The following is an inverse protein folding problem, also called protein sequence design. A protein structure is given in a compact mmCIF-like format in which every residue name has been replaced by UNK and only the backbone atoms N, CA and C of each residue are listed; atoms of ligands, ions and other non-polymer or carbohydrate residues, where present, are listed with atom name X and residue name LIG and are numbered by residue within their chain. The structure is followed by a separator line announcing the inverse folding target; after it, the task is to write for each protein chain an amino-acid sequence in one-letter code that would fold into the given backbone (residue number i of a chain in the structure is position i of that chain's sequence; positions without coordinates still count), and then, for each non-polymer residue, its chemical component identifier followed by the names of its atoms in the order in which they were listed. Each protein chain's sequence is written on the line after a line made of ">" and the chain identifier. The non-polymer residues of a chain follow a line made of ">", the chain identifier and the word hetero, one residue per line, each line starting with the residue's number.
data_IF_676889165059
#
_entry.id   IF_676889165059
#
_cell.length_a   1.000
_cell.length_b   1.000
_cell.length_c   1.000
_cell.angle_alpha   90.00
_cell.angle_beta   90.00
_cell.angle_gamma   90.00
#
_symmetry.space_group_name_H-M   'P 1'
#
loop_
_entity.id
_entity.type
_entity.pdbx_description
1 polymer ?
#
# COMPACT_ATOMS: atom_id res chain seq x y z
N UNK A 1 0.64 8.69 -13.30
CA UNK A 1 0.09 9.38 -11.35
C UNK A 1 1.57 9.35 -10.46
N UNK A 2 1.56 10.70 -9.62
CA UNK A 2 2.72 10.28 -9.01
C UNK A 2 3.58 8.80 -8.06
N UNK A 3 2.05 8.05 -7.57
CA UNK A 3 2.50 6.78 -6.60
C UNK A 3 2.81 5.67 -8.30
N UNK A 4 2.64 5.74 -9.14
CA UNK A 4 2.77 4.93 -10.03
C UNK A 4 4.31 5.30 -10.83
N UNK A 5 4.56 6.82 -10.73
CA UNK A 5 6.38 6.87 -10.83
C UNK A 5 6.76 6.45 -9.66
N UNK A 6 6.43 6.94 -8.36
CA UNK A 6 7.26 6.56 -7.00
C UNK A 6 7.51 5.29 -7.07
N UNK A 7 6.19 4.07 -8.01
CA UNK A 7 6.47 2.78 -7.90
C UNK A 7 7.50 2.70 -9.00
N UNK A 8 7.53 3.16 -10.03
CA UNK A 8 8.51 3.02 -11.26
C UNK A 8 9.74 2.68 -10.54
N UNK A 9 10.32 3.74 -9.60
CA UNK A 9 11.62 3.90 -9.62
C UNK A 9 11.98 3.31 -8.05
N UNK A 10 10.90 2.44 -7.30
CA UNK A 10 10.97 1.63 -6.22
C UNK A 10 11.43 2.74 -4.95
N UNK A 11 11.26 4.18 -5.31
CA UNK A 11 11.62 5.20 -4.35
C UNK A 11 10.88 4.77 -2.53
N UNK A 12 12.35 5.11 -2.07
CA UNK A 12 11.72 4.68 -0.58
C UNK A 12 11.36 6.51 0.20
N UNK A 13 10.54 6.54 -0.14
CA UNK A 13 9.83 8.38 0.30
C UNK A 13 8.55 8.18 0.76
N UNK A 14 8.60 8.75 2.21
CA UNK A 14 7.30 8.48 3.22
C UNK A 14 6.10 9.21 2.33
N UNK A 15 5.95 8.93 0.76
CA UNK A 15 4.86 9.48 0.45
C UNK A 15 3.58 8.70 0.80
N UNK A 16 3.63 7.58 0.73
CA UNK A 16 2.06 6.91 0.85
C UNK A 16 1.60 7.17 2.73
N UNK A 17 2.52 7.27 3.67
CA UNK A 17 2.84 7.24 4.90
C UNK A 17 1.93 8.92 5.46
N UNK A 18 3.04 9.65 5.00
CA UNK A 18 2.49 11.19 5.54
C UNK A 18 1.78 11.62 4.81
N UNK A 19 2.23 12.11 3.08
CA UNK A 19 1.41 13.00 1.81
C UNK A 19 0.29 12.36 1.41
N UNK A 20 0.10 10.65 1.73
CA UNK A 20 -1.37 10.47 1.50
C UNK A 20 -2.14 10.15 2.93
N UNK A 21 -1.64 8.95 3.74
CA UNK A 21 -2.43 8.86 5.07
C UNK A 21 -2.47 9.71 6.23
N UNK A 22 -1.40 9.85 6.34
CA UNK A 22 -1.15 11.15 7.45
C UNK A 22 -2.62 12.84 6.98
N UNK A 23 -2.10 13.28 5.94
CA UNK A 23 -2.61 14.18 5.45
C UNK A 23 -3.96 14.42 4.84
N UNK A 24 -4.54 13.10 4.19
CA UNK A 24 -5.85 12.71 3.88
C UNK A 24 -6.67 13.03 5.26
N UNK A 25 -5.96 11.99 6.49
CA UNK A 25 -6.84 12.03 7.58
C UNK A 25 -6.95 12.96 8.57
N UNK A 26 -5.91 14.29 8.67
CA UNK A 26 -5.71 15.41 9.00
C UNK A 26 -6.58 16.37 8.72
N UNK A 27 -6.18 16.80 6.91
CA UNK A 27 -7.63 17.43 6.19
C UNK A 27 -8.76 17.16 6.30
N UNK A 28 -9.27 16.12 6.20
CA UNK A 28 -10.62 15.55 7.28
C UNK A 28 -11.29 16.00 8.34
N UNK A 29 -10.33 15.88 9.11
CA UNK A 29 -10.79 16.04 10.51
C UNK A 29 -10.76 17.65 11.07
N UNK A 30 -10.16 18.52 10.26
CA UNK A 30 -10.12 19.84 10.45
C UNK A 30 -8.83 20.43 10.65
N UNK A 31 -7.88 19.53 10.96
CA UNK A 31 -6.35 19.89 11.40
C UNK A 31 -6.23 21.18 10.50
N UNK A 32 -4.64 22.40 11.25
CA UNK A 32 -4.21 23.30 9.88
C UNK A 32 -3.02 23.09 10.38
N UNK A 33 -2.47 23.09 11.71
CA UNK A 33 -0.96 23.64 12.16
C UNK A 33 -0.05 22.74 11.16
N UNK A 34 0.01 21.39 11.61
CA UNK A 34 0.38 20.10 11.09
C UNK A 34 0.78 20.14 9.57
N UNK A 35 -0.88 20.44 9.04
CA UNK A 35 -1.20 20.59 7.38
C UNK A 35 0.09 21.48 6.88
N UNK A 36 0.29 22.79 7.60
CA UNK A 36 0.44 23.35 7.00
C UNK A 36 2.20 23.63 6.83
N UNK A 37 2.85 22.74 7.74
CA UNK A 37 4.21 21.73 7.48
C UNK A 37 4.12 20.69 6.68
N UNK A 38 3.26 19.84 6.21
CA UNK A 38 3.19 18.74 5.62
C UNK A 38 3.03 19.46 4.07
N UNK A 39 2.46 20.40 4.13
CA UNK A 39 2.28 20.78 2.16
C UNK A 39 3.55 21.48 2.06
N UNK A 40 4.20 22.49 2.80
CA UNK A 40 6.12 22.59 2.36
C UNK A 40 6.93 21.59 2.55
N UNK A 41 6.76 20.45 2.99
CA UNK A 41 7.81 19.32 3.26
C UNK A 41 8.44 20.17 4.39
N UNK A 42 7.88 20.63 5.46
CA UNK A 42 9.10 20.65 6.47
C UNK A 42 8.66 20.04 7.69
N UNK A 43 7.47 19.49 7.49
CA UNK A 43 7.63 18.16 9.00
C UNK A 43 7.07 16.84 7.62
N UNK A 44 6.89 15.43 8.76
CA UNK A 44 6.40 14.44 7.83
C UNK A 44 5.35 13.79 9.14
N UNK A 45 4.49 13.12 8.79
CA UNK A 45 3.65 12.73 9.63
C UNK A 45 3.60 10.41 9.24
N UNK A 46 2.84 10.15 10.41
CA UNK A 46 2.77 9.06 9.83
C UNK A 46 1.15 8.50 11.00
N UNK A 47 0.18 7.68 10.14
CA UNK A 47 -0.80 7.61 10.40
C UNK A 47 -0.52 6.13 11.63
N UNK A 48 -1.12 6.01 12.93
CA UNK A 48 -0.27 5.11 13.61
C UNK A 48 -1.79 3.87 13.80
N UNK A 49 -1.23 3.27 12.99
CA UNK A 49 -2.20 1.88 12.51
C UNK A 49 -1.52 0.96 12.11
N UNK A 50 -1.88 -0.02 11.93
CA UNK A 50 -1.10 -1.26 11.31
C UNK A 50 -1.11 -1.20 10.04
N UNK A 51 -0.13 -1.73 9.26
CA UNK A 51 -0.26 -1.27 7.46
C UNK A 51 -1.52 -2.12 7.40
N UNK A 52 -1.85 -3.50 7.67
CA UNK A 52 -3.10 -4.06 7.38
C UNK A 52 -4.61 -3.46 7.59
N UNK A 53 -4.75 -2.82 8.25
CA UNK A 53 -6.15 -2.11 8.74
C UNK A 53 -6.72 -1.54 7.41
N UNK A 54 -8.20 -1.90 7.07
CA UNK A 54 -8.58 -1.68 6.28
C UNK A 54 -10.21 -0.57 6.32
N UNK A 55 -10.41 0.00 5.72
CA UNK A 55 -11.38 0.80 6.09
C UNK A 55 -12.66 0.32 6.46
N UNK A 56 -13.00 1.15 7.95
CA UNK A 56 -14.08 0.27 8.63
C UNK A 56 -13.71 -0.42 9.60
N UNK A 57 -12.46 -0.86 9.85
CA UNK A 57 -11.87 -1.70 10.95
C UNK A 57 -11.78 -1.10 11.84
N UNK A 58 -12.04 -2.14 13.30
CA UNK A 58 -12.21 -1.09 14.96
C UNK A 58 -10.58 -1.09 15.13
N UNK A 59 -10.99 0.28 16.27
CA UNK A 59 -9.96 1.26 16.09
C UNK A 59 -9.31 0.66 17.67
N UNK A 60 -8.48 0.32 18.01
CA UNK A 60 -8.24 -1.02 18.74
C UNK A 60 -6.31 -0.58 19.36
N UNK A 61 -6.22 -0.87 20.53
CA UNK A 61 -4.53 -0.92 20.75
C UNK A 61 -3.64 0.49 21.45
N UNK A 62 -4.73 1.75 21.53
CA UNK A 62 -4.65 2.24 22.21
C UNK A 62 -5.46 3.35 22.39
N UNK A 63 -5.73 3.46 24.31
CA UNK A 63 -6.79 4.51 24.92
C UNK A 63 -5.92 5.89 25.21
N UNK A 64 -6.48 6.75 25.45
CA UNK A 64 -6.27 8.28 25.77
C UNK A 64 -7.22 8.08 27.33
N UNK A 65 -6.40 8.30 28.56
CA UNK A 65 -6.49 8.69 30.17
C UNK A 65 -6.29 10.07 30.21
N UNK A 66 -6.38 10.16 31.75
CA UNK A 66 -5.83 11.39 32.37
C UNK A 66 -4.55 11.40 32.21
N UNK A 67 -3.77 10.32 32.58
CA UNK A 67 -2.06 10.46 32.16
C UNK A 67 -1.50 10.51 30.47
N UNK A 68 -2.31 10.86 29.43
CA UNK A 68 -2.45 10.62 28.15
C UNK A 68 -2.22 9.62 27.38
N UNK A 69 -1.92 9.39 26.03
CA UNK A 69 -1.81 8.15 25.26
C UNK A 69 -1.00 7.07 25.69
N UNK A 70 -1.55 5.52 26.33
CA UNK A 70 -1.04 4.57 26.45
C UNK A 70 -1.45 3.05 25.60
N UNK A 71 -0.84 2.39 25.30
CA UNK A 71 -1.10 1.04 24.62
C UNK A 71 0.24 0.65 23.06
N UNK A 72 -0.42 -0.05 22.45
CA UNK A 72 0.62 -0.19 21.12
C UNK A 72 0.19 -0.75 20.19
N UNK A 73 0.81 0.19 19.35
CA UNK A 73 0.62 -1.01 17.51
C UNK A 73 1.76 -0.91 17.07
N UNK A 74 1.73 -2.07 15.84
CA UNK A 74 2.87 -2.58 15.55
C UNK A 74 2.64 -2.70 14.42
N UNK A 75 3.39 -2.97 13.38
CA UNK A 75 3.74 -2.86 11.69
C UNK A 75 3.12 -1.49 11.33
N UNK A 76 3.44 -0.63 12.23
CA UNK A 76 3.31 1.05 11.47
C UNK A 76 4.26 1.46 10.73
N UNK A 77 3.31 1.88 9.08
CA UNK A 77 4.37 2.64 8.07
C UNK A 77 4.90 3.74 8.53
N UNK A 78 6.09 4.15 7.94
CA UNK A 78 6.43 5.37 8.35
C UNK A 78 6.79 5.89 9.48
N UNK A 79 6.46 5.28 10.59
CA UNK A 79 6.45 5.92 11.96
C UNK A 79 7.96 6.34 12.10
N UNK A 80 8.97 5.79 11.83
CA UNK A 80 10.24 5.96 12.51
C UNK A 80 10.97 7.37 11.20
N UNK A 81 10.57 7.30 10.29
CA UNK A 81 11.05 8.61 9.80
C UNK A 81 10.12 10.07 9.81
N UNK A 82 8.44 9.56 10.69
CA UNK A 82 7.32 10.89 10.57
C UNK A 82 8.28 11.76 12.45
N UNK A 83 8.17 13.32 11.88
CA UNK A 83 8.31 14.17 12.99
C UNK A 83 6.57 14.39 14.25
N UNK A 84 5.80 13.87 13.05
CA UNK A 84 4.33 13.74 13.94
C UNK A 84 3.69 12.43 13.86
N UNK A 85 3.36 12.24 14.56
CA UNK A 85 2.33 10.68 14.71
C UNK A 85 0.80 10.91 15.24
N UNK A 86 0.03 10.76 14.15
CA UNK A 86 -1.53 10.97 14.03
C UNK A 86 -1.85 9.34 14.65
N UNK A 87 -2.96 9.46 15.97
CA UNK A 87 -2.78 8.28 16.51
C UNK A 87 -4.87 8.42 16.52
N UNK A 88 -5.09 7.59 16.03
CA UNK A 88 -6.51 6.90 16.51
C UNK A 88 -7.00 6.25 17.70
N UNK A 89 -7.44 6.75 18.36
CA UNK A 89 -8.13 5.89 19.65
C UNK A 89 -9.62 5.94 19.80
N UNK A 90 -10.48 4.63 20.60
CA UNK A 90 -11.80 4.58 20.88
C UNK A 90 -12.29 6.05 21.62
N UNK A 91 -12.83 6.32 21.23
CA UNK A 91 -13.26 8.12 22.53
C UNK A 91 -14.60 7.42 22.63
N UNK A 92 -15.21 8.35 24.15
CA UNK A 92 -16.30 8.42 24.49
C UNK A 92 -17.83 8.06 23.62
N UNK A 93 -17.30 9.08 22.37
CA UNK A 93 -18.48 9.09 21.32
C UNK A 93 -18.31 8.87 19.96
N UNK A 94 -16.71 8.16 19.78
CA UNK A 94 -16.52 7.51 18.68
C UNK A 94 -15.64 7.75 18.64
N UNK A 95 -14.52 7.81 17.23
CA UNK A 95 -12.95 7.37 17.08
C UNK A 95 -12.80 8.82 17.02
N UNK A 96 -11.49 9.39 17.74
CA UNK A 96 -10.48 10.49 18.07
C UNK A 96 -9.29 10.63 17.31
N UNK A 97 -9.18 11.77 16.39
CA UNK A 97 -7.53 11.69 16.27
C UNK A 97 -6.76 12.07 17.34
N UNK A 98 -5.97 11.78 17.23
CA UNK A 98 -4.35 12.34 18.32
C UNK A 98 -3.15 13.15 17.67
N UNK A 99 -2.99 13.90 17.98
CA UNK A 99 -1.33 14.07 17.06
C UNK A 99 -0.34 14.08 18.76
N UNK A 100 0.88 13.59 18.32
CA UNK A 100 1.96 13.87 19.57
C UNK A 100 3.00 13.77 18.93
N UNK A 101 4.44 14.42 19.01
CA UNK A 101 5.69 14.21 18.87
C UNK A 101 6.33 12.67 18.24
N UNK A 102 6.80 12.32 17.69
CA UNK A 102 7.50 11.22 17.92
C UNK A 102 8.88 11.11 18.67
N UNK A 103 9.36 12.35 19.16
CA UNK A 103 10.00 12.16 19.97
C UNK A 103 9.88 12.26 21.38
N UNK A 104 8.44 12.78 21.72
CA UNK A 104 7.67 12.82 23.04
C UNK A 104 7.83 12.20 24.14
N UNK A 105 8.28 12.31 25.39
CA UNK A 105 8.03 11.89 26.21
C UNK A 105 6.88 10.26 26.79
N UNK A 106 7.14 9.76 26.97
CA UNK A 106 6.39 8.48 26.86
C UNK A 106 6.11 7.59 25.31
N UNK A 107 6.70 8.57 24.00
CA UNK A 107 6.38 7.36 22.69
C UNK A 107 7.81 6.83 22.29
N UNK A 108 7.77 5.61 22.25
CA UNK A 108 8.56 4.46 22.12
C UNK A 108 8.13 3.78 20.34
N UNK A 109 9.62 4.36 19.44
CA UNK A 109 9.45 3.79 17.77
C UNK A 109 10.59 2.84 17.92
N UNK A 110 9.85 1.58 18.17
CA UNK A 110 10.79 0.46 17.60
C UNK A 110 10.64 -0.06 15.95
N UNK A 111 12.06 0.30 15.44
CA UNK A 111 11.91 -0.47 13.80
C UNK A 111 11.69 -2.12 13.58
N UNK A 112 11.27 -2.72 12.51
CA UNK A 112 11.17 -4.07 12.50
C UNK A 112 11.79 -4.50 11.33
N UNK A 113 12.27 -5.47 11.19
CA UNK A 113 12.86 -6.07 9.98
C UNK A 113 11.93 -6.38 9.01
N UNK A 114 11.90 -5.81 7.87
CA UNK A 114 11.02 -5.66 6.58
C UNK A 114 11.52 -6.31 5.78
N UNK A 115 10.98 -6.74 4.40
CA UNK A 115 11.66 -7.34 3.42
C UNK A 115 11.31 -6.19 2.60
N UNK A 116 10.60 -5.75 2.59
CA UNK A 116 9.94 -4.27 1.60
C UNK A 116 10.96 -3.15 2.36
N UNK A 117 12.02 -2.70 2.02
CA UNK A 117 13.16 -1.91 2.66
C UNK A 117 12.52 -0.48 2.16
N UNK A 118 11.79 -0.49 0.93
CA UNK A 118 10.92 0.93 0.87
C UNK A 118 9.56 0.98 1.19
N UNK A 119 8.97 0.48 2.39
CA UNK A 119 7.97 0.46 3.44
C UNK A 119 8.75 -0.28 4.34
N UNK A 120 9.61 0.72 5.87
CA UNK A 120 9.63 1.01 6.46
C UNK A 120 8.50 0.49 7.59
N UNK A 121 8.68 -0.50 8.68
CA UNK A 121 7.64 -0.74 9.82
C UNK A 121 8.50 -0.50 10.98
N UNK A 122 7.40 0.01 11.98
CA UNK A 122 7.80 -0.27 13.55
C UNK A 122 6.94 -0.17 14.30
N UNK A 123 7.26 -0.65 15.33
CA UNK A 123 5.87 -0.60 16.56
C UNK A 123 6.09 0.46 17.02
N UNK A 124 5.13 1.02 17.89
CA UNK A 124 4.80 2.36 18.47
C UNK A 124 4.30 1.77 19.45
N UNK A 125 4.92 2.88 20.87
CA UNK A 125 4.27 2.13 21.94
C UNK A 125 4.02 3.29 22.88
N UNK A 126 3.05 4.18 23.57
CA UNK A 126 2.39 5.08 24.41
C UNK A 126 2.68 4.65 26.00
N UNK A 127 2.92 5.28 26.68
CA UNK A 127 3.27 4.96 27.81
C UNK A 127 3.29 6.18 28.84
N UNK A 128 1.56 6.85 28.73
CA UNK A 128 1.43 8.20 29.33
C UNK A 128 2.14 9.35 28.17
N UNK A 129 1.91 9.77 26.84
CA UNK A 129 2.56 10.05 26.12
C UNK A 129 1.37 11.37 26.31
N UNK A 130 1.79 12.69 26.14
CA UNK A 130 1.37 13.92 26.10
C UNK A 130 0.58 13.86 24.94
N UNK A 131 -0.72 14.11 24.15
CA UNK A 131 -1.03 13.82 22.55
C UNK A 131 -2.17 15.42 22.32
N UNK A 132 -2.36 15.83 21.58
CA UNK A 132 -2.74 17.01 20.79
C UNK A 132 -3.86 16.44 20.45
N UNK A 133 -5.64 16.54 21.07
CA UNK A 133 -7.06 15.75 20.15
C UNK A 133 -7.22 16.81 19.04
N UNK A 134 -7.10 16.07 17.96
CA UNK A 134 -7.72 16.62 16.58
C UNK A 134 -9.08 17.11 16.49
N UNK A 135 -9.24 18.60 16.79
CA UNK A 135 -10.87 18.80 16.59
C UNK A 135 -12.15 18.39 17.25
N UNK A 136 -13.19 18.61 16.52
CA UNK A 136 -14.54 17.62 16.13
C UNK A 136 -15.10 17.29 15.33
N UNK A 137 -14.00 17.59 14.19
CA UNK A 137 -14.46 16.77 12.88
C UNK A 137 -14.78 15.14 13.04
N UNK A 138 -15.23 14.91 11.80
CA UNK A 138 -15.38 13.46 11.79
C UNK A 138 -14.86 12.07 11.39
N UNK A 139 -13.65 12.03 12.70
CA UNK A 139 -12.39 11.49 12.71
C UNK A 139 -12.56 10.06 12.22
N UNK A 140 -14.12 9.51 12.57
CA UNK A 140 -14.04 7.93 12.14
C UNK A 140 -14.33 8.08 10.11
N UNK A 141 -14.58 9.21 9.65
CA UNK A 141 -14.85 9.15 8.54
C UNK A 141 -13.71 9.65 7.44
N UNK A 142 -13.09 10.28 8.34
CA UNK A 142 -11.34 11.18 7.99
C UNK A 142 -10.20 9.76 7.74
N UNK A 143 -10.61 8.87 9.10
CA UNK A 143 -9.78 7.36 9.18
C UNK A 143 -10.17 6.62 7.89
N UNK A 144 -11.62 6.34 7.67
CA UNK A 144 -12.17 5.08 6.57
C UNK A 144 -11.33 5.75 5.13
N UNK A 145 -11.18 7.29 4.90
CA UNK A 145 -11.34 7.79 3.90
C UNK A 145 -9.54 7.95 3.90
N UNK A 146 -8.99 8.38 4.67
CA UNK A 146 -7.74 8.23 4.10
C UNK A 146 -7.20 6.50 4.00
N UNK A 147 -7.41 5.51 4.81
CA UNK A 147 -7.18 4.32 4.48
C UNK A 147 -7.76 3.55 3.02
N UNK A 148 -9.06 4.30 2.35
CA UNK A 148 -9.14 3.93 1.19
C UNK A 148 -8.85 4.72 0.34
N UNK A 149 -8.29 5.79 0.32
CA UNK A 149 -7.32 6.68 -0.30
C UNK A 149 -6.07 5.63 -0.70
N UNK A 150 -5.90 5.31 0.41
CA UNK A 150 -4.20 4.85 0.58
C UNK A 150 -4.25 3.57 0.09
N UNK A 151 -5.34 2.49 -0.37
CA UNK A 151 -5.29 1.24 -0.95
C UNK A 151 -5.49 1.49 -2.53
N UNK A 152 -6.26 2.85 -2.85
CA UNK A 152 -6.46 2.65 -4.28
C UNK A 152 -4.91 3.08 -5.04
N UNK A 153 -4.28 4.36 -3.95
CA UNK A 153 -3.18 4.73 -4.47
C UNK A 153 -1.60 3.46 -4.13
N UNK A 154 -1.90 2.80 -3.43
CA UNK A 154 -1.07 1.45 -3.16
C UNK A 154 -1.32 0.86 -4.69
N UNK A 155 -2.65 0.57 -5.16
CA UNK A 155 -2.51 0.05 -6.54
C UNK A 155 -2.46 0.37 -7.60
N UNK A 156 -1.90 2.18 -8.04
CA UNK A 156 -1.33 2.58 -8.71
C UNK A 156 0.00 2.53 -8.77
N UNK A 157 0.69 2.14 -7.52
CA UNK A 157 2.45 2.09 -7.34
C UNK A 157 2.44 0.81 -7.54
N UNK A 158 1.71 -0.33 -7.73
CA UNK A 158 1.98 -1.47 -8.24
C UNK A 158 1.67 -1.83 -9.73
N UNK A 159 1.06 -0.90 -10.53
CA UNK A 159 1.30 -0.83 -11.89
C UNK A 159 2.45 -0.20 -12.32
N UNK A 160 2.82 1.04 -11.45
CA UNK A 160 4.38 1.78 -11.44
C UNK A 160 5.25 0.70 -11.72
N UNK A 161 5.16 0.03 -10.61
CA UNK A 161 6.47 -1.55 -10.42
C UNK A 161 6.32 -2.37 -12.00
N UNK A 162 5.19 -2.72 -11.84
CA UNK A 162 5.03 -3.59 -13.40
C UNK A 162 5.58 -2.86 -14.55
N UNK A 163 5.16 -1.60 -14.93
CA UNK A 163 5.34 -0.76 -16.23
C UNK A 163 7.04 -0.65 -15.94
N UNK A 164 7.42 -0.46 -14.89
CA UNK A 164 9.46 -0.55 -14.43
C UNK A 164 9.99 -1.86 -14.62
N UNK A 165 9.35 -3.07 -14.29
CA UNK A 165 9.62 -4.38 -14.14
C UNK A 165 10.23 -4.74 -15.79
N UNK A 166 8.95 -4.00 -16.99
CA UNK A 166 8.89 -4.52 -18.35
C UNK A 166 9.72 -4.03 -19.60
N UNK A 167 10.22 -2.64 -18.84
CA UNK A 167 11.11 -1.37 -19.32
C UNK A 167 12.66 -2.06 -19.08
N UNK A 168 13.60 -2.70 -19.83
CA UNK A 168 14.80 -2.83 -19.23
C UNK A 168 15.65 -2.00 -20.06
N UNK A 169 15.60 -0.70 -18.13
CA UNK A 169 16.44 -0.33 -17.90
C UNK A 169 18.20 -0.58 -18.11
N UNK A 170 18.05 -1.95 -17.84
CA UNK A 170 19.33 -3.24 -18.29
C UNK A 170 19.98 -2.27 -19.59
N UNK A 171 21.58 -1.89 -19.50
CA UNK A 171 22.18 -1.64 -20.55
C UNK A 171 22.22 -2.70 -21.67
N UNK A 172 21.30 -2.73 -22.77
CA UNK A 172 21.76 -3.68 -23.60
C UNK A 172 22.72 -3.78 -24.23
N UNK A 173 23.52 -4.79 -24.10
CA UNK A 173 25.15 -5.03 -24.31
C UNK A 173 25.10 -4.81 -26.27
N UNK A 174 25.63 -3.58 -26.27
CA UNK A 174 25.90 -3.38 -27.64
C UNK A 174 26.87 -4.33 -28.65
N UNK A 175 25.67 -4.59 -29.53
CA UNK A 175 26.30 -5.68 -30.34
C UNK A 175 27.91 -5.02 -30.54
N UNK A 176 29.03 -5.59 -30.38
CA UNK A 176 29.97 -5.29 -30.61
C UNK A 176 29.69 -5.66 -32.46
N UNK A 177 29.62 -5.23 -33.17
CA UNK A 177 30.11 -4.96 -34.95
C UNK A 177 31.12 -5.79 -34.31
N UNK A 178 31.31 -6.99 -35.34
CA UNK A 178 32.67 -7.38 -35.49
C UNK A 178 33.39 -6.57 -36.58
N UNK A 179 33.96 -5.17 -36.44
CA UNK A 179 34.92 -4.93 -37.57
C UNK A 179 35.91 -5.98 -37.17
N UNK A 180 35.69 -6.61 -38.64
CA UNK A 180 37.21 -7.35 -38.88
C UNK A 180 38.40 -6.55 -38.88
N UNK A 181 39.31 -7.01 -37.20
CA UNK A 181 40.35 -6.56 -37.54
C UNK A 181 41.13 -6.92 -38.13
N UNK A 182 42.89 -6.15 -38.12
CA UNK A 182 43.66 -7.02 -39.29
C UNK A 182 44.23 -8.44 -39.12
N UNK A 183 44.08 -9.23 -39.60
CA UNK A 183 44.72 -10.01 -40.23
C UNK A 183 46.03 -10.72 -39.09
N UNK A 184 46.26 -11.27 -37.95
CA UNK A 184 47.34 -11.67 -37.17
C UNK A 184 47.57 -12.63 -38.13
N UNK A 185 49.31 -12.47 -38.33
CA UNK A 185 49.93 -13.92 -39.20
C UNK A 185 50.51 -14.83 -38.07
N UNK A 186 49.50 -15.99 -38.64
CA UNK A 186 50.04 -17.04 -37.87
C UNK A 186 50.96 -17.37 -38.07
N UNK A 187 51.77 -17.36 -36.87
CA UNK A 187 52.89 -17.87 -36.53
C UNK A 187 52.70 -19.62 -36.18
N UNK A 188 53.03 -20.75 -37.05
CA UNK A 188 53.17 -21.92 -36.62
C UNK A 188 54.17 -22.30 -35.48
N UNK A 189 53.86 -22.71 -34.74
CA UNK A 189 54.43 -22.96 -33.47
C UNK A 189 53.83 -24.89 -33.06
N UNK A 190 54.73 -25.46 -33.29
CA UNK A 190 54.25 -26.97 -33.45
C UNK A 190 54.26 -27.16 -31.50
N UNK A 191 52.97 -27.20 -30.71
CA UNK A 191 52.70 -28.15 -29.59
C UNK A 191 51.21 -28.61 -29.45
N UNK A 192 51.55 -29.70 -29.30
CA UNK A 192 50.12 -30.35 -29.49
C UNK A 192 48.81 -29.99 -27.97
N UNK A 193 47.85 -29.59 -28.16
CA UNK A 193 46.55 -29.43 -27.77
C UNK A 193 45.52 -29.57 -28.32
N UNK A 194 45.12 -31.09 -27.86
CA UNK A 194 43.63 -31.93 -28.29
C UNK A 194 42.58 -30.98 -28.58
N UNK A 195 41.99 -30.84 -29.85
CA UNK A 195 40.29 -30.07 -29.34
C UNK A 195 39.43 -30.83 -28.65
N UNK A 196 39.22 -30.47 -27.74
CA UNK A 196 38.07 -30.65 -27.05
C UNK A 196 36.62 -30.50 -27.97
N UNK A 197 36.61 -31.64 -28.66
CA UNK A 197 35.77 -31.99 -29.89
C UNK A 197 33.91 -30.55 -28.95
N UNK A 198 33.12 -30.66 -29.67
CA UNK A 198 31.89 -29.92 -29.14
C UNK A 198 30.79 -30.81 -29.10
N UNK A 199 30.93 -31.22 -27.74
CA UNK A 199 29.60 -31.75 -27.37
C UNK A 199 28.43 -31.00 -27.71
N UNK A 200 27.63 -31.73 -28.25
CA UNK A 200 25.86 -31.35 -28.33
C UNK A 200 25.69 -31.61 -27.41
N UNK A 201 25.30 -30.81 -26.43
CA UNK A 201 23.96 -30.58 -25.40
C UNK A 201 23.18 -31.16 -26.09
N UNK A 202 22.40 -32.37 -25.75
CA UNK A 202 21.32 -33.41 -25.62
C UNK A 202 20.46 -32.43 -25.04
N UNK A 203 19.46 -31.43 -25.16
CA UNK A 203 18.43 -31.50 -24.15
C UNK A 203 17.98 -32.40 -23.39
N UNK A 204 18.12 -32.47 -22.67
CA UNK A 204 17.21 -33.34 -21.47
C UNK A 204 15.57 -33.41 -21.74
N UNK A 205 14.81 -33.69 -22.57
CA UNK A 205 13.71 -33.67 -21.84
C UNK A 205 13.41 -33.91 -20.31
N UNK A 206 12.24 -32.48 -19.94
CA UNK A 206 11.79 -32.85 -18.69
C UNK A 206 10.83 -33.67 -18.73
N UNK A 207 10.13 -34.55 -17.72
CA UNK A 207 9.58 -35.36 -18.04
C UNK A 207 8.00 -34.45 -17.23
N UNK A 208 7.10 -35.16 -18.56
CA UNK A 208 5.48 -34.32 -17.85
C UNK A 208 5.31 -34.57 -15.90
N UNK A 209 4.58 -33.41 -15.81
CA UNK A 209 3.83 -33.96 -14.23
C UNK A 209 2.54 -34.27 -15.10
N UNK A 210 1.85 -35.97 -14.26
CA UNK A 210 0.78 -36.38 -13.93
C UNK A 210 -0.05 -35.26 -13.39
N UNK A 211 -1.26 -35.22 -14.28
CA UNK A 211 -2.67 -34.54 -13.07
C UNK A 211 -2.75 -34.49 -11.92
N UNK A 212 -2.45 -34.12 -10.97
CA UNK A 212 -3.07 -33.46 -9.60
C UNK A 212 -4.67 -33.78 -9.51
N UNK A 213 -5.22 -34.98 -9.15
CA UNK A 213 -6.52 -35.35 -9.04
C UNK A 213 -6.83 -34.66 -7.62
N UNK A 214 -7.50 -33.84 -7.50
CA UNK A 214 -7.96 -32.69 -5.96
C UNK A 214 -9.07 -33.65 -6.25
N UNK A 215 -9.24 -34.56 -4.58
CA UNK A 215 -10.12 -34.54 -4.02
C UNK A 215 -11.18 -34.01 -3.28
N UNK A 216 -12.65 -33.85 -3.40
CA UNK A 216 -13.56 -33.30 -2.32
C UNK A 216 -14.10 -31.91 -2.47
N UNK A 217 -14.83 -32.31 -4.32
CA UNK A 217 -15.59 -30.79 -4.16
C UNK A 217 -17.26 -31.34 -3.61
N UNK A 218 -17.69 -31.09 -2.36
CA UNK A 218 -18.75 -30.95 -2.18
C UNK A 218 -19.49 -30.12 -2.64
N UNK A 219 -20.55 -30.97 -3.46
CA UNK A 219 -22.04 -30.20 -3.33
C UNK A 219 -22.44 -29.67 -2.41
N UNK A 220 -23.00 -28.43 -2.08
CA UNK A 220 -24.03 -27.34 -1.24
C UNK A 220 -24.71 -26.66 -2.07
N UNK A 221 -26.41 -27.21 -2.60
CA UNK A 221 -26.87 -26.39 -3.26
C UNK A 221 -27.46 -25.21 -2.50
N UNK A 222 -27.11 -24.11 -1.64
CA UNK A 222 -27.85 -22.99 -1.65
C UNK A 222 -27.03 -21.78 -1.76
N UNK A 223 -26.94 -20.82 -2.78
CA UNK A 223 -26.90 -19.55 -3.02
C UNK A 223 -27.18 -19.02 -4.25
N UNK A 224 -28.24 -19.97 -4.85
CA UNK A 224 -29.45 -19.07 -6.04
C UNK A 224 -30.41 -17.86 -5.64
N UNK A 225 -30.30 -17.54 -4.11
CA UNK A 225 -31.36 -16.75 -4.01
C UNK A 225 -30.95 -15.56 -3.35
N UNK A 226 -29.83 -14.49 -3.54
CA UNK A 226 -29.16 -13.26 -3.43
C UNK A 226 -28.55 -12.65 -3.90
N UNK A 227 -28.44 -13.41 -5.66
CA UNK A 227 -28.51 -12.98 -6.61
C UNK A 227 -29.31 -12.15 -7.74
N UNK A 228 -30.45 -11.85 -7.41
CA UNK A 228 -31.60 -10.96 -8.16
C UNK A 228 -30.91 -9.43 -7.74
N UNK A 229 -30.72 -9.22 -9.07
CA UNK A 229 -30.50 -7.56 -9.16
C UNK A 229 -32.05 -7.33 -9.71
N UNK A 230 -32.85 -6.45 -8.74
CA UNK A 230 -33.94 -5.59 -9.71
C UNK A 230 -33.82 -5.48 -10.64
N UNK A 231 -34.28 -6.05 -11.49
CA UNK A 231 -34.51 -4.73 -13.19
C UNK A 231 -35.42 -3.95 -12.49
N UNK A 232 -33.95 -2.63 -13.29
CA UNK A 232 -35.19 -1.34 -13.28
C UNK A 232 -36.03 -1.47 -14.57
N UNK A 233 -37.74 -1.74 -14.00
CA UNK A 233 -38.84 -1.39 -14.89
C UNK A 233 -38.86 -0.09 -15.34
N UNK A 234 -38.69 0.24 -17.17
CA UNK A 234 -39.01 1.37 -17.65
C UNK A 234 -40.20 1.73 -16.93
N UNK A 235 -40.49 2.75 -16.70
CA UNK A 235 -41.54 3.83 -16.97
C UNK A 235 -40.99 4.63 -17.89
N UNK A 236 -42.76 4.56 -18.88
CA UNK A 236 -42.63 5.12 -20.23
C UNK A 236 -43.38 6.49 -19.40
N UNK A 237 -43.16 7.78 -19.13
CA UNK A 237 -43.92 9.04 -18.45
C UNK A 237 -44.68 9.53 -20.03
N UNK A 238 -46.07 9.32 -20.41
CA UNK A 238 -46.47 9.92 -21.74
C UNK A 238 -47.99 10.86 -20.93
N UNK A 239 -47.68 11.69 -19.78
CA UNK A 239 -48.90 12.96 -19.80
C UNK A 239 -48.13 13.97 -19.48
N UNK A 240 -49.01 15.23 -19.68
CA UNK A 240 -48.58 16.71 -19.36
C UNK A 240 -49.20 17.08 -17.94
N UNK A 241 -48.81 16.61 -16.73
CA UNK A 241 -48.90 16.96 -15.47
C UNK A 241 -48.02 16.38 -13.99
N UNK A 242 -46.78 17.24 -14.10
CA UNK A 242 -45.84 17.13 -12.90
C UNK A 242 -46.45 16.33 -11.61
N UNK A 243 -46.76 15.35 -11.57
CA UNK A 243 -46.49 14.99 -9.68
C UNK A 243 -46.55 13.64 -10.15
N UNK A 244 -45.25 13.01 -9.27
CA UNK A 244 -44.76 11.62 -8.70
C UNK A 244 -44.90 11.83 -7.49
N UNK A 245 -46.02 11.11 -6.93
CA UNK A 245 -45.73 10.47 -5.20
C UNK A 245 -45.00 9.25 -5.09
N UNK A 246 -44.38 8.78 -4.76
CA UNK A 246 -43.57 7.21 -4.51
C UNK A 246 -43.82 7.07 -2.96
N UNK A 247 -44.81 6.27 -2.38
CA UNK A 247 -44.75 5.72 -0.83
C UNK A 247 -43.51 4.88 -0.78
N UNK A 248 -43.11 4.63 0.21
CA UNK A 248 -41.98 3.27 0.28
C UNK A 248 -42.92 2.61 1.42
N UNK A 249 -43.00 1.19 1.34
CA UNK A 249 -43.59 0.06 2.47
C UNK A 249 -41.97 -0.44 2.62
N UNK A 250 -42.24 -0.64 3.90
CA UNK A 250 -41.12 -1.30 4.75
C UNK A 250 -41.41 -2.91 5.49
N UNK A 251 -40.38 -3.37 4.56
CA UNK A 251 -40.22 -4.95 5.57
C UNK A 251 -38.55 -5.11 5.89
#
# INVERSE_FOLDING_TARGET
>A
MVMEEIGRAVAPVPFLSSAVLATVALSLSGETETLSGLANGAVTAALVVPLSTAPGDPVTGVSNGADGLTGRITSVAGAREADVLVVPVAGPDGVELHTVARDAAGVEVSPILTFDMTRPLADVQFSGAASSRIGTGPAHAALAEALQTAAALLASEQLGLRGGALTPHWPTPRSVSSSAGPSVPTRRSNTGWRTCGSRSVRRRQRPAMPPTRVPGAMQMPLLRRLLRRPTAAGSRCTSPSNVCSCTVESE
#
